data_IF_984057065782
#
_entry.id   IF_984057065782
#
_cell.length_a   1.000
_cell.length_b   1.000
_cell.length_c   1.000
_cell.angle_alpha   90.00
_cell.angle_beta   90.00
_cell.angle_gamma   90.00
#
_symmetry.space_group_name_H-M   'P 1'
#
loop_
_entity.id
_entity.type
_entity.pdbx_description
1 polymer ?
#
# COMPACT_ATOMS: atom_id res chain seq x y z
N UNK A 1 20.99 19.85 10.55
CA UNK A 1 21.54 19.38 12.11
C UNK A 1 21.49 17.76 11.83
N UNK A 2 22.39 16.91 12.03
CA UNK A 2 22.31 15.28 12.06
C UNK A 2 21.05 14.86 13.06
N UNK A 3 20.07 14.10 13.04
CA UNK A 3 19.67 13.51 13.72
C UNK A 3 18.96 11.93 13.95
N UNK A 4 19.73 11.29 14.84
CA UNK A 4 19.64 9.78 14.45
C UNK A 4 19.22 8.90 15.95
N UNK A 5 18.25 8.66 15.63
CA UNK A 5 18.06 7.34 17.01
C UNK A 5 17.78 6.20 16.69
N UNK A 6 18.32 5.32 17.70
CA UNK A 6 18.61 4.02 17.85
C UNK A 6 17.40 3.64 19.49
N UNK A 7 16.45 3.34 18.83
CA UNK A 7 15.75 2.71 20.10
C UNK A 7 16.22 1.54 20.78
N UNK A 8 15.58 1.16 22.16
CA UNK A 8 15.97 -0.12 22.45
C UNK A 8 15.43 -0.94 22.00
N UNK A 9 15.67 -1.88 21.65
CA UNK A 9 15.02 -3.38 21.50
C UNK A 9 15.50 -4.43 22.16
N UNK A 10 13.63 -4.93 22.63
CA UNK A 10 13.04 -5.68 23.53
C UNK A 10 12.51 -6.74 23.17
N UNK A 11 11.19 -6.80 23.55
CA UNK A 11 10.02 -7.15 23.23
C UNK A 11 9.83 -6.95 21.54
N UNK A 12 9.72 -5.81 20.96
CA UNK A 12 9.79 -5.85 20.15
C UNK A 12 10.22 -6.67 18.78
N UNK A 13 11.64 -7.43 18.73
CA UNK A 13 11.57 -8.41 18.14
C UNK A 13 10.71 -9.14 17.76
N UNK A 14 9.69 -9.45 18.33
CA UNK A 14 7.95 -10.51 18.17
C UNK A 14 7.45 -9.79 17.34
N UNK A 15 7.70 -8.53 16.91
CA UNK A 15 6.38 -7.66 16.21
C UNK A 15 6.55 -8.07 14.79
N UNK A 16 5.79 -8.00 13.37
CA UNK A 16 6.48 -7.88 12.18
C UNK A 16 7.29 -6.94 11.62
N UNK A 17 7.16 -6.08 12.38
CA UNK A 17 8.51 -4.83 11.55
C UNK A 17 8.86 -4.32 13.09
N UNK A 18 9.74 -4.14 13.09
CA UNK A 18 10.67 -3.07 14.45
C UNK A 18 11.67 -2.15 13.85
N UNK A 19 11.47 -1.34 14.34
CA UNK A 19 12.29 -0.07 13.98
C UNK A 19 14.05 -0.49 14.42
N UNK A 20 14.94 -0.52 13.80
CA UNK A 20 16.73 -0.75 14.59
C UNK A 20 17.39 0.79 14.55
N UNK A 21 16.69 1.35 13.81
CA UNK A 21 16.95 3.50 13.85
C UNK A 21 16.55 4.00 13.01
N UNK A 22 16.51 4.92 12.92
CA UNK A 22 15.96 6.17 12.23
C UNK A 22 16.77 7.35 11.95
N UNK A 23 16.84 7.77 11.21
CA UNK A 23 17.49 9.41 11.18
C UNK A 23 17.51 10.18 10.06
N UNK A 24 18.05 11.67 10.14
CA UNK A 24 17.91 12.81 9.39
C UNK A 24 19.80 12.48 9.36
N UNK A 25 20.28 12.56 8.03
CA UNK A 25 21.90 13.60 7.80
C UNK A 25 21.59 14.56 6.94
N UNK A 26 22.11 15.67 7.55
CA UNK A 26 22.15 17.11 7.28
C UNK A 26 23.83 17.21 7.48
N UNK A 27 24.57 17.41 6.39
CA UNK A 27 24.93 16.54 5.45
C UNK A 27 24.67 14.90 5.83
N UNK A 28 24.63 14.55 4.73
CA UNK A 28 24.73 12.70 4.68
C UNK A 28 26.21 12.77 4.29
N UNK A 29 26.77 11.59 4.83
CA UNK A 29 28.45 11.26 4.67
C UNK A 29 28.15 10.40 4.12
N UNK A 30 29.50 9.98 3.61
CA UNK A 30 30.06 8.62 2.49
C UNK A 30 29.78 7.62 3.31
N UNK A 31 29.36 6.70 3.08
CA UNK A 31 29.31 5.35 3.72
C UNK A 31 29.32 4.58 2.68
N UNK A 32 30.29 3.05 2.78
CA UNK A 32 30.54 2.07 2.34
C UNK A 32 30.34 1.16 2.75
N UNK A 33 29.91 -0.05 2.15
CA UNK A 33 29.23 -1.28 2.90
C UNK A 33 29.20 -2.49 2.29
N UNK A 34 30.14 -2.93 1.91
CA UNK A 34 30.56 -4.21 1.16
C UNK A 34 29.86 -5.18 1.41
N UNK A 35 29.29 -5.29 2.57
CA UNK A 35 28.09 -6.76 3.02
C UNK A 35 27.23 -6.15 2.66
N UNK A 36 26.73 -4.89 2.71
CA UNK A 36 25.22 -4.59 2.79
C UNK A 36 24.84 -4.31 4.64
N UNK A 37 23.76 -4.09 4.68
CA UNK A 37 23.12 -3.98 5.93
C UNK A 37 22.50 -5.69 6.68
N UNK A 38 22.35 -5.96 7.31
CA UNK A 38 21.46 -7.28 7.94
C UNK A 38 20.20 -6.79 7.95
N UNK A 39 19.70 -5.15 7.83
CA UNK A 39 18.02 -4.73 7.68
C UNK A 39 17.72 -4.58 6.70
N UNK A 40 16.61 -3.94 6.53
CA UNK A 40 16.38 -3.55 5.61
C UNK A 40 16.14 -2.06 5.89
N UNK A 41 16.59 -1.49 4.66
CA UNK A 41 16.75 0.44 4.43
C UNK A 41 15.34 1.17 3.86
N UNK A 42 14.89 1.97 4.39
CA UNK A 42 14.79 2.92 2.94
C UNK A 42 14.73 3.69 3.61
N UNK A 43 15.53 5.11 2.30
CA UNK A 43 15.66 6.47 1.87
C UNK A 43 15.00 7.27 1.29
N UNK A 44 14.68 8.43 1.47
CA UNK A 44 14.80 9.14 0.23
C UNK A 44 15.25 10.49 0.55
N UNK A 45 16.04 10.77 -0.48
CA UNK A 45 16.10 12.92 -0.36
C UNK A 45 15.12 13.77 -0.43
N UNK A 46 15.40 14.49 0.76
CA UNK A 46 14.87 15.80 0.71
C UNK A 46 15.39 16.79 0.30
N UNK A 47 16.96 17.20 0.33
CA UNK A 47 17.68 18.35 -0.48
C UNK A 47 19.02 17.58 -0.45
N UNK A 48 19.42 18.59 -1.70
CA UNK A 48 20.63 18.90 -2.21
C UNK A 48 21.05 17.41 -3.26
N UNK A 49 21.85 16.93 -3.50
CA UNK A 49 22.45 15.66 -4.49
C UNK A 49 23.30 14.34 -3.68
N UNK A 50 22.85 13.60 -3.80
CA UNK A 50 24.22 12.54 -3.98
C UNK A 50 24.27 11.14 -4.80
N UNK A 51 25.07 10.18 -4.76
CA UNK A 51 25.52 8.94 -5.60
C UNK A 51 25.00 8.30 -5.01
N UNK A 52 24.49 6.74 -5.51
CA UNK A 52 24.57 5.72 -4.98
C UNK A 52 24.96 4.52 -5.90
N UNK A 53 25.35 3.49 -5.63
CA UNK A 53 26.14 2.37 -6.46
C UNK A 53 25.71 1.68 -5.60
N UNK A 54 25.13 1.10 -6.68
CA UNK A 54 24.86 -1.00 -6.56
C UNK A 54 24.55 -1.72 -7.24
N UNK A 55 25.93 -2.42 -7.04
CA UNK A 55 25.91 -3.71 -8.17
C UNK A 55 26.56 -3.02 -9.24
N UNK A 56 27.48 -2.46 -9.05
CA UNK A 56 28.31 -1.63 -10.27
C UNK A 56 27.73 -0.30 -11.05
N UNK A 57 26.30 -0.55 -10.70
CA UNK A 57 25.62 0.81 -11.36
C UNK A 57 25.63 1.77 -10.38
N UNK A 58 25.47 3.44 -10.90
CA UNK A 58 25.06 4.84 -10.40
C UNK A 58 24.20 5.11 -9.95
N UNK A 59 23.05 5.22 -9.30
CA UNK A 59 21.93 6.36 -9.32
C UNK A 59 22.30 7.52 -8.98
N UNK A 60 21.58 8.63 -9.79
CA UNK A 60 21.62 10.25 -8.99
C UNK A 60 20.66 10.41 -8.16
N UNK A 61 21.21 10.49 -6.93
CA UNK A 61 20.20 11.17 -6.04
C UNK A 61 19.87 12.45 -5.69
N UNK A 62 18.65 13.16 -6.18
CA UNK A 62 18.17 14.56 -6.23
C UNK A 62 16.83 14.51 -5.19
N UNK A 63 16.73 15.95 -5.14
CA UNK A 63 15.42 15.99 -3.98
C UNK A 63 14.30 14.78 -4.71
N UNK A 64 13.37 14.26 -3.75
CA UNK A 64 12.64 13.46 -4.00
C UNK A 64 13.05 12.09 -4.23
N UNK A 65 13.69 11.73 -4.61
CA UNK A 65 14.27 10.38 -5.14
C UNK A 65 14.71 9.14 -4.17
N UNK A 66 14.55 8.52 -3.83
CA UNK A 66 14.29 7.40 -3.22
C UNK A 66 14.70 5.85 -3.34
N UNK A 67 14.98 5.14 -2.21
CA UNK A 67 15.48 3.80 -2.59
C UNK A 67 15.11 3.02 -1.55
N UNK A 68 14.99 1.63 -2.04
CA UNK A 68 15.10 0.20 -0.86
C UNK A 68 16.04 -0.76 -1.10
N UNK A 69 16.89 -1.03 -0.18
CA UNK A 69 17.81 -2.01 -0.09
C UNK A 69 17.67 -3.26 0.97
N UNK A 70 17.48 -4.29 0.50
CA UNK A 70 16.89 -5.40 0.76
C UNK A 70 18.66 -5.89 2.02
N UNK A 71 18.62 -6.75 3.15
CA UNK A 71 19.87 -7.24 3.58
C UNK A 71 20.39 -7.90 2.96
N UNK A 72 21.83 -7.13 3.19
CA UNK A 72 23.25 -8.07 2.82
C UNK A 72 23.26 -7.46 1.49
N UNK A 73 22.77 -6.66 0.77
CA UNK A 73 22.98 -5.84 -0.47
C UNK A 73 24.49 -5.11 -0.65
N UNK A 74 25.25 -5.34 -1.03
CA UNK A 74 26.66 -4.35 -0.85
C UNK A 74 26.35 -2.90 -1.41
N UNK A 75 26.63 -1.80 -1.05
CA UNK A 75 26.14 -0.58 -1.62
C UNK A 75 27.04 0.48 -1.39
N UNK A 76 27.70 1.62 -1.68
CA UNK A 76 28.07 2.31 -1.36
C UNK A 76 27.13 3.74 -1.82
N UNK A 77 27.43 5.13 -0.71
CA UNK A 77 26.66 5.87 -1.18
C UNK A 77 27.11 7.57 -0.53
N UNK A 78 27.44 8.65 -1.10
CA UNK A 78 28.32 10.10 -0.73
C UNK A 78 27.57 11.06 -1.39
N UNK A 79 27.41 12.37 -0.62
CA UNK A 79 26.93 13.77 -1.50
C UNK A 79 28.13 13.43 -2.76
N UNK A 80 26.98 14.67 -3.49
CA UNK A 80 27.73 14.99 -4.65
C UNK A 80 28.56 16.11 -4.48
N UNK A 81 28.26 16.82 -4.07
CA UNK A 81 28.27 18.53 -3.79
C UNK A 81 28.01 18.76 -2.21
N UNK A 82 28.73 17.78 -1.46
CA UNK A 82 28.76 18.43 0.05
C UNK A 82 27.37 18.70 0.46
N UNK A 83 26.29 19.01 -0.18
CA UNK A 83 24.74 19.31 0.75
C UNK A 83 23.63 18.56 0.06
N UNK A 84 23.87 17.15 0.97
CA UNK A 84 23.35 15.95 0.57
C UNK A 84 21.76 16.21 1.91
N UNK A 85 20.86 15.93 1.94
CA UNK A 85 20.32 15.86 3.14
C UNK A 85 19.26 14.69 2.42
N UNK A 86 19.20 13.25 3.53
CA UNK A 86 18.25 12.26 3.44
C UNK A 86 17.98 11.93 4.77
N UNK A 87 16.35 11.26 4.14
CA UNK A 87 15.87 10.67 5.70
C UNK A 87 15.47 9.01 5.48
N UNK A 88 16.12 8.78 6.91
CA UNK A 88 15.96 7.05 6.11
C UNK A 88 15.38 6.01 7.39
N UNK A 89 14.56 4.93 7.14
CA UNK A 89 14.40 3.89 7.81
C UNK A 89 15.48 2.51 8.11
N UNK A 90 15.80 2.20 9.47
CA UNK A 90 16.16 0.85 9.20
C UNK A 90 15.23 0.14 10.06
N UNK A 91 15.27 -1.03 9.34
CA UNK A 91 14.00 -2.09 10.52
C UNK A 91 14.64 -3.55 10.01
N UNK A 92 13.74 -4.12 11.10
CA UNK A 92 13.93 -5.57 10.99
C UNK A 92 12.71 -6.60 11.08
N UNK A 93 12.55 -7.48 11.21
CA UNK A 93 11.30 -8.50 11.29
C UNK A 93 11.28 -9.79 10.96
N UNK A 94 10.85 -11.20 11.35
CA UNK A 94 11.30 -12.42 11.17
C UNK A 94 10.40 -12.39 10.21
N UNK A 95 9.48 -11.96 9.83
CA UNK A 95 8.74 -12.19 8.36
C UNK A 95 8.69 -11.09 7.16
N UNK A 96 9.66 -10.26 7.62
CA UNK A 96 9.66 -8.85 6.95
C UNK A 96 10.22 -9.14 5.20
N UNK A 97 11.11 -9.48 5.03
CA UNK A 97 11.17 -10.14 3.72
C UNK A 97 10.40 -10.83 2.43
N UNK A 98 9.56 -11.84 3.48
CA UNK A 98 8.30 -12.26 2.57
C UNK A 98 7.32 -10.96 2.48
N UNK A 99 7.09 -10.62 3.41
CA UNK A 99 5.78 -9.46 3.32
C UNK A 99 6.27 -8.69 2.46
N UNK A 100 7.45 -7.90 2.42
CA UNK A 100 8.09 -7.15 1.72
C UNK A 100 8.24 -7.69 0.25
N UNK A 101 8.84 -9.22 -0.10
CA UNK A 101 8.57 -9.27 -1.67
C UNK A 101 7.53 -9.38 -1.99
N UNK A 102 5.88 -9.69 -1.22
CA UNK A 102 4.46 -9.41 -1.62
C UNK A 102 4.24 -8.06 -2.15
N UNK A 103 4.73 -7.25 -1.36
CA UNK A 103 4.63 -5.98 -1.82
C UNK A 103 6.04 -4.77 -2.91
N UNK A 104 5.97 -6.05 -3.47
CA UNK A 104 6.96 -5.58 -4.69
C UNK A 104 8.40 -5.13 -4.33
N UNK A 105 9.05 -5.24 -3.18
CA UNK A 105 10.19 -5.02 -2.46
C UNK A 105 11.22 -6.42 -1.99
N UNK A 106 11.41 -6.98 -3.25
CA UNK A 106 11.72 -8.44 -3.56
C UNK A 106 13.85 -8.31 -3.28
N UNK A 107 13.87 -6.62 -4.23
CA UNK A 107 15.73 -6.76 -4.56
C UNK A 107 15.03 -4.93 -4.24
N UNK A 108 16.51 -4.57 -4.41
CA UNK A 108 16.75 -3.21 -4.67
C UNK A 108 16.12 -2.39 -5.49
N UNK A 109 15.53 -1.72 -4.95
CA UNK A 109 14.60 -0.40 -5.78
C UNK A 109 15.27 0.69 -5.68
N UNK A 110 14.79 1.93 -6.54
CA UNK A 110 15.26 3.18 -7.05
C UNK A 110 14.02 3.46 -7.60
N UNK A 111 13.90 4.99 -6.70
CA UNK A 111 13.19 5.90 -7.80
C UNK A 111 13.71 7.21 -7.79
N UNK A 112 13.61 7.86 -9.27
CA UNK A 112 14.33 8.84 -9.12
C UNK A 112 13.59 9.85 -8.95
N UNK A 113 12.38 9.69 -8.67
CA UNK A 113 11.72 10.94 -8.00
C UNK A 113 10.02 10.60 -7.51
N UNK A 114 9.72 10.56 -6.47
CA UNK A 114 8.35 10.08 -5.63
C UNK A 114 7.89 11.11 -4.90
N UNK A 115 6.02 11.11 -4.96
CA UNK A 115 5.82 12.28 -4.13
C UNK A 115 6.27 12.39 -2.68
N UNK A 116 7.03 13.31 -1.56
CA UNK A 116 7.57 13.11 -0.94
C UNK A 116 6.66 13.14 0.66
N UNK A 117 5.50 14.15 0.07
CA UNK A 117 4.13 14.57 1.06
C UNK A 117 3.60 13.49 2.05
N UNK A 118 3.63 12.52 1.58
CA UNK A 118 2.82 11.53 2.85
C UNK A 118 3.92 10.44 3.10
N UNK A 119 5.14 10.79 2.57
CA UNK A 119 6.12 9.80 3.16
C UNK A 119 6.76 10.63 4.25
N UNK A 120 7.22 11.78 4.01
CA UNK A 120 7.56 12.75 4.83
C UNK A 120 7.23 12.94 6.33
N UNK A 121 5.84 12.95 6.26
CA UNK A 121 4.73 12.99 7.43
C UNK A 121 4.64 11.77 7.98
N UNK A 122 4.47 10.73 7.56
CA UNK A 122 4.84 9.28 8.45
C UNK A 122 6.49 9.33 8.59
N UNK A 123 7.21 9.42 8.32
CA UNK A 123 8.77 9.66 8.62
C UNK A 123 8.83 10.52 9.85
N UNK A 124 8.21 11.73 9.90
CA UNK A 124 8.18 12.20 11.31
C UNK A 124 7.38 11.99 12.13
N UNK A 125 6.43 11.23 12.30
CA UNK A 125 5.48 10.60 13.40
C UNK A 125 6.32 9.51 13.58
N UNK A 126 7.19 8.53 12.88
CA UNK A 126 7.82 7.72 13.33
C UNK A 126 9.40 8.27 13.92
N UNK A 127 9.61 9.16 13.35
CA UNK A 127 10.57 10.06 13.92
C UNK A 127 10.70 10.27 16.02
N UNK A 128 9.24 11.05 16.12
CA UNK A 128 8.64 11.26 17.52
C UNK A 128 8.01 9.71 18.21
N UNK A 129 7.66 9.16 17.44
CA UNK A 129 6.98 8.40 18.41
C UNK A 129 8.75 6.97 18.55
N UNK A 130 9.68 7.40 17.73
CA UNK A 130 10.89 6.22 18.09
C UNK A 130 11.72 6.95 19.35
N UNK A 131 11.43 8.25 19.79
CA UNK A 131 12.00 8.87 20.54
C UNK A 131 11.32 8.88 22.12
N UNK A 132 9.64 7.89 21.76
CA UNK A 132 9.15 7.57 23.09
C UNK A 132 9.80 6.35 23.47
N UNK A 133 10.63 6.54 25.10
CA UNK A 133 10.77 5.36 25.60
C UNK A 133 9.98 4.38 26.07
N UNK A 134 8.47 4.89 26.17
CA UNK A 134 7.41 4.00 26.85
C UNK A 134 6.78 3.22 25.98
N UNK A 135 6.30 3.92 24.91
CA UNK A 135 5.38 3.08 23.61
C UNK A 135 6.41 3.10 22.36
N UNK A 136 7.52 3.21 22.15
CA UNK A 136 8.43 2.80 21.01
C UNK A 136 7.76 1.54 20.22
N UNK A 137 8.00 0.64 20.27
CA UNK A 137 7.69 -1.04 19.98
C UNK A 137 6.58 -1.02 18.99
N UNK A 138 5.53 -0.68 19.62
CA UNK A 138 4.27 -1.27 18.98
C UNK A 138 3.69 -0.50 18.23
N UNK A 139 3.91 1.11 18.28
CA UNK A 139 3.56 2.25 17.55
C UNK A 139 4.43 2.27 16.81
N UNK A 140 5.67 2.29 16.89
CA UNK A 140 6.67 2.55 15.79
C UNK A 140 6.59 1.10 14.82
N UNK A 141 6.13 0.21 15.31
CA UNK A 141 5.85 -1.12 14.02
C UNK A 141 4.67 -0.76 13.40
N UNK A 142 3.43 -0.13 13.87
CA UNK A 142 2.40 0.16 13.26
C UNK A 142 3.02 1.16 12.08
N UNK A 143 3.59 2.08 12.82
CA UNK A 143 3.80 3.33 11.73
C UNK A 143 4.41 2.64 10.57
N UNK A 144 6.05 1.76 10.71
CA UNK A 144 6.89 1.33 9.68
C UNK A 144 5.94 1.11 8.97
N UNK A 145 4.99 0.12 9.50
CA UNK A 145 4.66 -0.36 8.37
C UNK A 145 3.67 -0.05 7.16
N UNK A 146 2.42 0.98 7.87
CA UNK A 146 2.20 2.50 7.51
C UNK A 146 3.24 3.36 6.17
N UNK A 147 4.73 3.37 6.66
CA UNK A 147 5.42 3.93 5.85
C UNK A 147 6.29 2.73 4.92
N UNK A 148 5.96 1.78 4.80
CA UNK A 148 6.21 0.88 3.65
C UNK A 148 5.56 0.97 2.51
N UNK A 149 4.44 0.83 3.18
CA UNK A 149 2.85 1.00 2.17
C UNK A 149 2.85 2.17 1.19
N UNK A 150 3.09 3.28 2.40
CA UNK A 150 3.38 4.43 1.46
C UNK A 150 4.48 4.63 0.40
N UNK A 151 5.46 4.36 1.02
CA UNK A 151 7.09 4.37 -0.25
C UNK A 151 6.70 3.06 -1.20
N UNK A 152 5.85 1.93 -0.94
CA UNK A 152 5.48 1.25 -2.16
C UNK A 152 4.63 2.13 -3.20
N UNK A 153 3.19 2.72 -2.85
CA UNK A 153 2.49 3.38 -3.50
C UNK A 153 3.45 4.34 -4.57
N UNK A 154 4.52 5.20 -3.73
CA UNK A 154 5.04 6.68 -4.18
C UNK A 154 5.89 6.00 -5.33
N UNK A 155 6.60 4.88 -4.87
CA UNK A 155 7.92 4.07 -5.30
C UNK A 155 7.51 3.34 -6.99
N UNK A 156 6.63 2.31 -7.16
CA UNK A 156 6.14 1.55 -8.15
C UNK A 156 5.01 1.72 -8.56
N UNK A 157 4.37 2.72 -8.46
CA UNK A 157 3.01 3.36 -8.67
C UNK A 157 3.32 5.08 -8.96
N UNK A 158 4.23 5.69 -9.46
CA UNK A 158 4.63 6.65 -9.70
C UNK A 158 3.82 7.64 -11.04
N UNK A 159 3.04 7.23 -11.81
CA UNK A 159 1.89 7.53 -12.28
C UNK A 159 0.42 7.90 -11.85
N UNK A 160 0.52 6.92 -10.15
CA UNK A 160 -0.37 7.47 -9.55
C UNK A 160 -0.40 8.97 -9.33
N UNK A 161 0.46 9.94 -9.29
CA UNK A 161 0.53 11.19 -9.06
C UNK A 161 -0.37 12.03 -9.36
N UNK A 162 -0.90 12.33 -10.41
CA UNK A 162 -1.85 13.08 -10.96
C UNK A 162 -3.06 12.41 -11.61
N UNK A 163 -3.58 11.29 -11.45
CA UNK A 163 -4.61 10.72 -12.40
C UNK A 163 -5.23 9.01 -11.45
N UNK A 164 -4.65 8.52 -11.56
CA UNK A 164 -4.68 6.86 -11.44
C UNK A 164 -5.54 6.66 -9.98
N UNK A 165 -4.90 7.12 -9.01
CA UNK A 165 -5.36 6.63 -7.87
C UNK A 165 -6.54 7.34 -7.41
N UNK A 166 -6.40 8.96 -8.81
CA UNK A 166 -7.79 9.39 -8.31
C UNK A 166 -9.05 8.65 -9.20
N UNK A 167 -8.45 7.80 -10.31
CA UNK A 167 -9.62 7.13 -11.45
C UNK A 167 -10.34 6.10 -10.61
N UNK A 168 -9.57 4.79 -9.56
CA UNK A 168 -9.66 4.19 -9.25
C UNK A 168 -10.71 4.39 -7.73
N UNK A 169 -10.15 5.53 -6.88
CA UNK A 169 -11.30 6.09 -6.21
C UNK A 169 -12.55 6.95 -6.41
N UNK A 170 -12.69 7.51 -7.52
CA UNK A 170 -13.16 8.13 -8.29
C UNK A 170 -14.39 6.47 -8.01
N UNK A 171 -14.28 5.68 -8.86
CA UNK A 171 -14.73 4.11 -9.22
C UNK A 171 -15.20 3.89 -8.28
N UNK A 172 -14.65 3.74 -7.27
CA UNK A 172 -14.92 3.24 -6.20
C UNK A 172 -15.72 3.95 -5.28
N UNK A 173 -15.82 4.57 -5.20
CA UNK A 173 -16.63 6.40 -4.61
C UNK A 173 -18.23 6.07 -5.32
N UNK A 174 -18.08 5.98 -6.38
CA UNK A 174 -18.99 5.90 -7.40
C UNK A 174 -19.78 4.42 -7.58
N UNK A 175 -19.15 3.59 -7.33
CA UNK A 175 -20.36 2.10 -7.30
C UNK A 175 -20.70 1.89 -5.60
N UNK A 176 -19.68 2.67 -4.70
CA UNK A 176 -20.12 2.33 -3.36
C UNK A 176 -21.76 3.35 -3.32
N UNK A 177 -21.82 4.29 -3.70
CA UNK A 177 -22.90 5.19 -3.77
C UNK A 177 -24.01 4.42 -4.47
N UNK A 178 -23.88 3.83 -5.78
CA UNK A 178 -24.34 3.85 -6.88
C UNK A 178 -24.51 2.13 -6.83
N UNK A 179 -24.11 1.00 -6.04
CA UNK A 179 -24.25 -0.32 -6.82
C UNK A 179 -25.50 -1.11 -7.22
N UNK A 180 -26.50 -0.11 -6.81
CA UNK A 180 -27.94 -0.92 -7.36
C UNK A 180 -28.29 -0.59 -8.82
N UNK A 181 -27.75 0.37 -9.37
CA UNK A 181 -27.76 0.90 -10.58
C UNK A 181 -27.13 0.26 -11.58
N UNK A 182 -27.66 0.46 -12.83
CA UNK A 182 -27.20 -0.64 -13.97
C UNK A 182 -25.73 1.03 -14.45
N UNK A 183 -23.73 -0.19 -13.80
CA UNK A 183 -22.95 0.83 -13.82
C UNK A 183 -22.00 -0.24 -15.08
N UNK A 184 -21.37 0.22 -16.03
CA UNK A 184 -20.68 -0.19 -16.78
C UNK A 184 -19.55 0.40 -16.93
N UNK A 185 -18.68 -0.05 -17.65
CA UNK A 185 -17.23 -0.10 -17.41
C UNK A 185 -16.96 1.56 -18.35
N UNK A 186 -17.72 1.53 -18.89
CA UNK A 186 -17.73 3.25 -20.14
C UNK A 186 -17.80 4.21 -18.82
N UNK A 187 -19.52 4.11 -18.31
CA UNK A 187 -19.85 5.10 -17.10
C UNK A 187 -18.42 5.47 -16.00
N UNK A 188 -17.75 4.14 -15.56
CA UNK A 188 -16.66 4.26 -14.70
C UNK A 188 -15.35 4.86 -15.26
N UNK A 189 -15.16 4.83 -16.47
CA UNK A 189 -14.23 5.47 -17.51
C UNK A 189 -14.45 6.93 -17.87
N UNK A 190 -15.92 7.52 -17.81
CA UNK A 190 -16.26 8.84 -18.03
C UNK A 190 -15.82 9.87 -17.25
N UNK A 191 -16.02 9.31 -15.70
CA UNK A 191 -15.81 9.63 -14.92
C UNK A 191 -14.72 10.44 -14.55
N UNK A 192 -13.17 9.66 -14.95
CA UNK A 192 -11.68 10.33 -15.23
C UNK A 192 -11.39 10.80 -16.39
N UNK A 193 -12.47 10.63 -17.24
CA UNK A 193 -11.76 11.28 -19.07
C UNK A 193 -10.79 10.18 -19.32
N UNK A 194 -11.25 8.98 -19.39
CA UNK A 194 -10.10 8.27 -19.84
C UNK A 194 -10.42 7.24 -20.31
N UNK A 195 -9.78 6.09 -21.74
CA UNK A 195 -10.52 5.28 -22.32
C UNK A 195 -10.77 4.06 -21.22
N UNK A 196 -11.73 2.98 -21.78
CA UNK A 196 -12.15 2.32 -20.75
C UNK A 196 -11.30 1.06 -20.87
N UNK A 197 -10.30 0.61 -21.75
CA UNK A 197 -9.20 0.06 -21.69
C UNK A 197 -8.01 0.53 -20.67
N UNK A 198 -7.49 2.03 -20.46
CA UNK A 198 -6.73 1.71 -19.97
C UNK A 198 -7.35 2.31 -18.58
N UNK A 199 -8.87 2.69 -17.91
CA UNK A 199 -9.81 2.87 -16.71
C UNK A 199 -9.82 1.04 -16.37
N UNK A 200 -9.80 0.11 -17.49
CA UNK A 200 -9.81 -1.83 -16.78
C UNK A 200 -8.64 -2.14 -16.16
N UNK A 201 -7.53 -1.73 -17.18
CA UNK A 201 -6.12 -1.63 -16.40
C UNK A 201 -6.05 -1.04 -15.19
N UNK A 202 -6.05 0.03 -15.13
CA UNK A 202 -5.73 0.28 -13.72
C UNK A 202 -6.50 0.05 -12.78
N UNK A 203 -7.94 -0.27 -12.75
CA UNK A 203 -8.51 -0.42 -11.38
C UNK A 203 -8.08 -1.79 -11.62
N UNK A 204 -7.66 -2.99 -12.64
CA UNK A 204 -7.38 -4.49 -11.95
C UNK A 204 -6.28 -4.06 -11.53
N UNK A 205 -5.47 -3.70 -11.85
CA UNK A 205 -3.92 -3.07 -11.17
C UNK A 205 -4.40 -2.91 -9.77
N UNK A 206 -4.91 -2.05 -9.36
CA UNK A 206 -4.96 -1.42 -7.77
C UNK A 206 -6.03 -2.55 -6.97
N UNK A 207 -7.33 -2.78 -7.92
CA UNK A 207 -8.02 -3.43 -7.02
C UNK A 207 -7.84 -5.46 -6.91
N UNK A 208 -6.97 -5.78 -7.64
CA UNK A 208 -6.69 -7.39 -8.36
C UNK A 208 -7.92 -7.79 -9.11
N UNK A 209 -9.30 -6.74 -9.30
CA UNK A 209 -10.34 -7.30 -10.11
C UNK A 209 -10.78 -6.34 -10.76
N UNK A 210 -11.63 -6.82 -11.71
CA UNK A 210 -12.24 -6.12 -12.82
C UNK A 210 -13.59 -5.27 -12.05
N UNK A 211 -13.55 -4.20 -12.96
CA UNK A 211 -14.56 -3.50 -12.90
C UNK A 211 -16.24 -4.00 -12.05
N UNK A 212 -16.33 -4.87 -13.43
CA UNK A 212 -18.08 -5.53 -12.97
C UNK A 212 -17.82 -7.11 -11.81
N UNK A 213 -16.68 -7.49 -11.85
CA UNK A 213 -16.26 -8.42 -11.05
C UNK A 213 -16.65 -7.38 -9.37
N UNK A 214 -15.96 -6.13 -9.29
CA UNK A 214 -15.34 -5.54 -8.18
C UNK A 214 -17.22 -5.12 -7.47
N UNK A 215 -18.20 -4.57 -8.49
CA UNK A 215 -19.29 -4.27 -8.57
C UNK A 215 -20.57 -5.14 -8.14
N UNK A 216 -20.34 -6.84 -8.81
CA UNK A 216 -21.04 -7.57 -8.58
C UNK A 216 -20.41 -7.76 -7.06
N UNK A 217 -19.14 -8.36 -6.83
CA UNK A 217 -18.87 -8.50 -4.38
C UNK A 217 -19.64 -7.16 -3.76
N UNK A 218 -19.26 -5.90 -4.74
CA UNK A 218 -19.99 -4.68 -4.01
C UNK A 218 -21.92 -5.24 -3.31
N UNK A 219 -22.30 -5.30 -4.30
CA UNK A 219 -23.64 -6.20 -4.51
C UNK A 219 -23.93 -7.49 -3.40
N UNK A 220 -23.52 -8.16 -3.69
CA UNK A 220 -23.49 -9.52 -3.26
C UNK A 220 -23.40 -9.24 -1.38
N UNK A 221 -21.84 -8.32 -0.89
CA UNK A 221 -21.59 -7.88 -0.04
C UNK A 221 -23.07 -7.30 0.96
N UNK A 222 -24.09 -6.23 0.00
CA UNK A 222 -25.06 -5.76 0.66
C UNK A 222 -26.36 -6.97 1.00
N UNK A 223 -26.06 -7.95 -0.38
CA UNK A 223 -27.37 -8.67 -0.08
C UNK A 223 -27.16 -9.83 1.39
N UNK A 224 -25.88 -9.82 1.36
CA UNK A 224 -25.55 -10.82 2.90
C UNK A 224 -25.87 -10.20 3.85
N UNK A 225 -25.71 -8.79 3.79
CA UNK A 225 -26.71 -8.04 5.52
C UNK A 225 -27.96 -8.18 5.37
N UNK A 226 -28.32 -7.38 3.96
CA UNK A 226 -29.99 -7.67 4.06
C UNK A 226 -30.90 -9.58 4.73
N UNK A 227 -29.77 -10.31 3.86
CA UNK A 227 -30.21 -11.84 4.23
C UNK A 227 -29.77 -11.91 5.61
N UNK A 228 -29.17 -11.97 6.62
CA UNK A 228 -29.07 -11.98 8.24
C UNK A 228 -30.03 -10.70 8.48
N UNK A 229 -30.45 -9.50 8.24
CA UNK A 229 -31.07 -8.66 8.99
C UNK A 229 -32.24 -8.10 8.64
N UNK A 230 -32.88 -9.06 7.52
CA UNK A 230 -34.33 -8.78 7.32
C UNK A 230 -34.94 -10.73 6.84
N UNK A 231 -36.16 -10.04 7.29
CA UNK A 231 -37.02 -11.20 6.75
C UNK A 231 -37.52 -11.38 5.17
N UNK A 232 -37.21 -10.05 4.49
CA UNK A 232 -37.28 -10.32 3.11
C UNK A 232 -37.45 -11.09 1.76
N UNK A 233 -38.28 -10.90 1.32
CA UNK A 233 -38.00 -12.40 0.38
C UNK A 233 -36.51 -11.85 -0.91
N UNK A 234 -35.86 -13.84 -1.02
CA UNK A 234 -34.89 -13.67 -1.86
C UNK A 234 -34.62 -12.62 -3.01
N UNK A 235 -35.66 -12.80 -3.99
CA UNK A 235 -36.21 -11.70 -4.78
C UNK A 235 -36.31 -10.37 -4.25
N UNK A 236 -36.58 -9.71 -3.72
CA UNK A 236 -37.21 -8.61 -3.13
C UNK A 236 -35.07 -7.99 -2.91
N UNK A 237 -34.78 -8.80 -1.96
CA UNK A 237 -33.45 -8.63 -1.89
C UNK A 237 -32.15 -8.17 -3.37
N UNK A 238 -32.99 -9.62 -3.81
CA UNK A 238 -32.04 -9.50 -5.19
C UNK A 238 -32.24 -8.12 -5.85
N UNK A 239 -33.39 -7.70 -6.12
CA UNK A 239 -33.86 -6.21 -6.88
C UNK A 239 -32.77 -5.10 -6.16
N UNK A 240 -33.26 -4.97 -4.86
CA UNK A 240 -32.66 -3.90 -3.87
C UNK A 240 -30.98 -3.88 -3.85
N UNK A 241 -30.35 -4.57 -4.43
CA UNK A 241 -28.92 -4.68 -4.76
C UNK A 241 -28.75 -4.60 -5.97
N UNK A 242 -29.62 -4.28 -6.81
CA UNK A 242 -29.53 -4.19 -8.32
C UNK A 242 -29.74 -5.46 -9.28
N UNK A 243 -30.01 -6.65 -8.99
CA UNK A 243 -30.60 -7.99 -9.96
C UNK A 243 -32.18 -7.62 -9.69
N UNK A 244 -32.67 -7.55 -10.93
CA UNK A 244 -33.88 -7.81 -11.60
C UNK A 244 -34.35 -9.13 -11.76
N UNK A 245 -33.60 -10.15 -12.59
CA UNK A 245 -33.64 -11.34 -12.18
C UNK A 245 -33.14 -12.00 -10.83
N UNK A 246 -34.25 -12.85 -10.38
CA UNK A 246 -34.37 -13.67 -9.40
C UNK A 246 -33.25 -15.17 -9.19
N UNK A 247 -33.51 -15.58 -10.83
CA UNK A 247 -32.52 -16.70 -10.49
C UNK A 247 -31.18 -16.34 -10.68
N UNK A 248 -30.74 -14.90 -11.98
CA UNK A 248 -29.42 -14.91 -11.88
C UNK A 248 -28.78 -14.21 -10.44
N UNK A 249 -29.71 -13.45 -9.85
CA UNK A 249 -29.05 -13.11 -8.13
C UNK A 249 -28.66 -14.61 -7.70
N UNK A 250 -29.22 -15.36 -7.66
CA UNK A 250 -29.49 -16.66 -6.79
C UNK A 250 -27.87 -17.24 -7.42
N UNK A 251 -27.52 -17.56 -9.10
CA UNK A 251 -26.31 -18.06 -9.29
C UNK A 251 -25.42 -17.05 -8.82
N UNK A 252 -25.34 -15.85 -9.25
CA UNK A 252 -24.49 -14.88 -8.65
C UNK A 252 -23.78 -15.03 -7.57
N UNK A 253 -24.88 -14.83 -6.32
CA UNK A 253 -24.64 -15.30 -5.35
C UNK A 253 -23.71 -16.49 -4.37
N UNK A 254 -24.41 -17.95 -5.19
CA UNK A 254 -23.51 -18.96 -4.81
C UNK A 254 -22.36 -19.39 -5.39
N UNK A 255 -22.20 -18.43 -6.93
CA UNK A 255 -20.82 -18.78 -7.73
C UNK A 255 -20.07 -17.71 -6.59
N UNK A 256 -20.14 -16.56 -5.68
CA UNK A 256 -19.41 -16.17 -4.74
C UNK A 256 -19.16 -16.58 -3.55
N UNK A 257 -20.27 -16.97 -2.81
CA UNK A 257 -20.36 -17.60 -1.41
C UNK A 257 -20.34 -18.67 -1.56
N UNK A 258 -20.45 -19.59 -2.49
CA UNK A 258 -19.87 -20.88 -2.35
C UNK A 258 -21.83 -21.86 -2.13
N UNK A 259 -22.36 -21.19 -1.62
CA UNK A 259 -23.80 -21.20 -0.76
C UNK A 259 -24.87 -20.44 -1.46
N UNK A 260 -26.20 -20.86 -1.50
CA UNK A 260 -27.52 -19.73 -2.06
C UNK A 260 -27.90 -18.91 -1.15
N UNK A 261 -28.49 -18.19 -1.71
CA UNK A 261 -28.87 -17.02 -0.82
C UNK A 261 -30.01 -17.62 0.54
N UNK A 262 -30.63 -18.28 0.14
CA UNK A 262 -31.59 -19.05 1.51
C UNK A 262 -30.55 -20.05 2.40
N UNK A 263 -29.66 -20.35 1.95
CA UNK A 263 -28.92 -21.77 2.73
C UNK A 263 -28.28 -20.71 3.82
N UNK A 264 -27.12 -19.67 3.11
CA UNK A 264 -27.07 -18.60 3.67
C UNK A 264 -27.72 -17.68 4.84
N UNK A 265 -28.53 -17.56 4.47
CA UNK A 265 -30.04 -17.08 5.69
C UNK A 265 -29.83 -17.93 6.62
N UNK A 266 -30.13 -19.01 6.52
CA UNK A 266 -30.44 -20.37 7.31
C UNK A 266 -29.07 -20.82 8.41
N UNK A 267 -27.97 -20.73 7.73
CA UNK A 267 -26.69 -20.85 8.46
C UNK A 267 -26.44 -19.38 9.09
N UNK A 268 -27.52 -18.31 9.44
CA UNK A 268 -27.14 -17.15 9.95
C UNK A 268 -25.27 -16.38 9.74
N UNK A 269 -25.30 -16.60 8.45
CA UNK A 269 -23.71 -16.22 7.57
C UNK A 269 -22.78 -16.86 8.28
N UNK A 270 -22.46 -18.06 9.07
CA UNK A 270 -21.91 -18.93 9.54
C UNK A 270 -21.53 -19.47 8.28
N UNK A 271 -20.56 -19.02 7.51
CA UNK A 271 -19.61 -19.68 6.01
C UNK A 271 -19.45 -20.99 6.39
N UNK A 272 -18.99 -21.83 5.54
CA UNK A 272 -18.64 -23.28 5.72
C UNK A 272 -17.37 -22.93 5.21
#
# INVERSE_FOLDING_TARGET
MTKVIYPVIGRQTSLPFYLTRIGISDPEFHVTRDKGLVSHQLLFTSEGEGRLIVGGEEFVQTKGSAFYLPPSVPHEYYPANGNWITNWIVFRGEFAGQMLANLGFDSFRFSPEINTQKTAQLFERILVAAADPVNCGEKTSALVYEYILAMRTAMLFPDSRNNVGSITRQALLYIDSRYMEDITAETLAGLSGVSVQHFCRVFKAETSMRPLEYIAKRRISQAKSLLLNTDSDIGDIGKQVGYEDRNYFSIVFKKLEGVSPREYRRSRGTGL
#
